data_IF_378019271455
#
_entry.id   IF_378019271455
#
_cell.length_a   1.000
_cell.length_b   1.000
_cell.length_c   1.000
_cell.angle_alpha   90.00
_cell.angle_beta   90.00
_cell.angle_gamma   90.00
#
_symmetry.space_group_name_H-M   'P 1'
#
loop_
_entity.id
_entity.type
_entity.pdbx_description
1 polymer ?
#
# COMPACT_ATOMS: atom_id res chain seq x y z
N UNK A 1 -6.49 -14.01 -2.92
CA UNK A 1 -7.42 -12.50 -2.68
C UNK A 1 -6.55 -11.81 -3.46
N UNK A 2 -6.36 -11.39 -4.80
CA UNK A 2 -5.31 -10.07 -4.51
C UNK A 2 -6.41 -8.80 -4.16
N UNK A 3 -5.60 -7.76 -3.32
CA UNK A 3 -5.72 -6.69 -2.68
C UNK A 3 -6.01 -5.53 -3.77
N UNK A 4 -6.64 -4.76 -4.00
CA UNK A 4 -6.48 -3.69 -4.68
C UNK A 4 -6.54 -2.06 -3.84
N UNK A 5 -5.77 -1.29 -4.46
CA UNK A 5 -5.69 0.06 -3.60
C UNK A 5 -6.63 0.83 -4.82
N UNK A 6 -7.96 1.31 -4.47
CA UNK A 6 -8.63 2.05 -5.26
C UNK A 6 -9.18 3.42 -4.15
N UNK A 7 -8.94 4.49 -5.24
CA UNK A 7 -9.49 5.88 -5.11
C UNK A 7 -10.85 6.21 -4.99
N UNK A 8 -11.70 6.34 -4.35
CA UNK A 8 -12.73 6.33 -4.44
C UNK A 8 -13.75 8.14 -4.50
N UNK A 9 -13.89 8.40 -4.79
CA UNK A 9 -15.00 10.02 -4.98
C UNK A 9 -16.37 9.09 -4.33
N UNK A 10 -16.61 10.09 -3.12
CA UNK A 10 -17.80 9.58 -2.51
C UNK A 10 -18.97 10.71 -2.85
N UNK A 11 -20.61 9.98 -2.81
CA UNK A 11 -21.51 10.54 -3.01
C UNK A 11 -22.06 10.64 -1.75
N UNK A 12 -22.84 11.91 -2.06
CA UNK A 12 -23.42 12.56 -0.86
C UNK A 12 -24.24 11.49 0.46
N UNK A 13 -24.81 10.61 -0.12
CA UNK A 13 -24.86 9.49 1.13
C UNK A 13 -23.44 9.05 1.86
N UNK A 14 -23.12 8.59 1.11
CA UNK A 14 -21.53 8.07 1.42
C UNK A 14 -20.51 9.16 2.03
N UNK A 15 -20.84 10.42 1.82
CA UNK A 15 -19.62 11.35 2.57
C UNK A 15 -20.70 11.61 3.76
N UNK A 16 -21.78 11.60 3.87
CA UNK A 16 -22.72 11.64 5.22
C UNK A 16 -22.57 10.55 6.42
N UNK A 17 -22.57 8.99 5.80
CA UNK A 17 -22.20 7.86 6.46
C UNK A 17 -20.86 8.10 6.97
N UNK A 18 -19.93 8.47 6.45
CA UNK A 18 -18.44 8.68 7.00
C UNK A 18 -18.03 9.76 7.81
N UNK A 19 -19.24 10.93 7.60
CA UNK A 19 -18.78 11.87 8.48
C UNK A 19 -19.44 11.41 10.24
N UNK A 20 -20.42 10.57 9.91
CA UNK A 20 -21.14 10.06 11.38
C UNK A 20 -19.83 9.59 12.13
N UNK A 21 -19.34 8.72 11.30
CA UNK A 21 -18.37 7.59 11.90
C UNK A 21 -17.09 8.33 11.93
N UNK A 22 -16.81 9.17 11.63
CA UNK A 22 -15.06 9.45 11.43
C UNK A 22 -15.21 11.05 11.98
N UNK A 23 -16.41 11.71 12.04
CA UNK A 23 -16.37 13.01 13.20
C UNK A 23 -16.79 13.80 12.10
N UNK A 24 -18.34 14.62 12.35
CA UNK A 24 -19.05 15.46 11.90
C UNK A 24 -18.33 16.28 11.30
N UNK A 25 -17.02 17.21 11.93
CA UNK A 25 -16.06 18.47 11.53
C UNK A 25 -15.33 18.00 10.79
N UNK A 26 -14.99 16.97 10.31
CA UNK A 26 -14.17 16.46 9.30
C UNK A 26 -14.90 16.89 7.67
N UNK A 27 -14.06 17.80 6.73
CA UNK A 27 -13.87 17.69 5.27
C UNK A 27 -13.80 15.91 4.90
N UNK A 28 -15.16 15.46 4.47
CA UNK A 28 -14.75 14.49 4.11
C UNK A 28 -15.36 14.24 2.64
N UNK A 29 -14.82 13.94 1.44
CA UNK A 29 -15.29 13.47 0.34
C UNK A 29 -15.16 12.68 -1.11
N UNK A 30 -13.84 11.87 -0.23
CA UNK A 30 -13.32 10.55 -0.66
C UNK A 30 -12.85 9.58 0.12
N UNK A 31 -12.82 8.93 -0.56
CA UNK A 31 -12.11 7.27 0.40
C UNK A 31 -11.23 7.07 -0.17
N UNK A 32 -9.57 6.21 0.43
CA UNK A 32 -8.67 5.30 -0.20
C UNK A 32 -9.12 4.18 0.42
N UNK A 33 -9.31 3.30 -0.39
CA UNK A 33 -9.60 1.34 -0.29
C UNK A 33 -8.16 0.76 -0.13
N UNK A 34 -7.37 -0.09 0.39
CA UNK A 34 -6.76 -0.41 0.68
C UNK A 34 -6.84 -1.96 0.71
N UNK A 35 -7.52 -2.36 -0.16
CA UNK A 35 -7.84 -4.20 0.23
C UNK A 35 -7.75 -4.29 1.52
N UNK A 36 -7.33 -5.51 1.66
CA UNK A 36 -8.15 -6.10 3.30
C UNK A 36 -7.21 -5.14 4.25
N UNK A 37 -6.46 -4.51 4.11
CA UNK A 37 -6.28 -3.21 5.16
C UNK A 37 -6.25 -2.63 5.53
N UNK A 38 -7.75 -2.24 4.73
CA UNK A 38 -8.64 -1.11 5.17
C UNK A 38 -9.29 0.19 4.61
N UNK A 39 -9.52 1.06 4.99
CA UNK A 39 -10.52 2.12 4.34
C UNK A 39 -9.39 3.53 5.27
N UNK A 40 -9.32 4.50 4.56
CA UNK A 40 -8.95 6.23 5.14
C UNK A 40 -10.23 7.06 4.47
N UNK A 41 -10.78 7.85 5.17
CA UNK A 41 -11.36 8.85 4.44
C UNK A 41 -10.51 10.51 4.87
N UNK A 42 -11.04 11.06 3.86
CA UNK A 42 -10.31 12.37 4.05
C UNK A 42 -11.56 13.50 2.47
N UNK A 43 -10.12 14.16 2.22
CA UNK A 43 -10.15 15.17 1.34
C UNK A 43 -9.86 14.58 -0.07
N UNK A 44 -10.49 14.99 -1.07
CA UNK A 44 -9.37 14.46 -2.55
C UNK A 44 -8.27 14.50 -2.56
N UNK A 45 -7.55 15.68 -2.10
CA UNK A 45 -5.91 15.81 -2.06
C UNK A 45 -5.47 15.12 -1.02
N UNK A 46 -5.94 14.88 0.13
CA UNK A 46 -5.26 13.52 1.29
C UNK A 46 -5.46 12.27 0.75
N UNK A 47 -6.29 11.73 0.14
CA UNK A 47 -6.71 10.53 -0.18
C UNK A 47 -5.89 10.58 -1.65
N UNK A 48 -5.71 11.16 -2.41
CA UNK A 48 -4.52 11.16 -3.97
C UNK A 48 -3.03 11.05 -3.45
N UNK A 49 -2.93 11.95 -2.56
CA UNK A 49 -1.38 11.90 -1.63
C UNK A 49 -0.88 10.87 -1.43
N UNK A 50 -1.62 9.43 -0.67
CA UNK A 50 -1.60 8.27 -0.25
C UNK A 50 -1.02 7.51 -1.19
N UNK A 51 -2.96 7.25 -2.19
CA UNK A 51 -2.71 6.89 -3.35
C UNK A 51 -1.92 6.86 -4.56
N UNK A 52 -1.02 8.30 -4.69
CA UNK A 52 -0.11 8.05 -5.82
C UNK A 52 1.23 7.41 -4.76
N UNK A 53 1.54 7.69 -3.90
CA UNK A 53 2.56 7.22 -3.27
C UNK A 53 2.74 5.50 -2.87
N UNK A 54 1.58 5.47 -2.47
CA UNK A 54 1.35 3.74 -2.15
C UNK A 54 1.31 3.32 -3.40
N UNK A 55 0.53 3.38 -4.57
CA UNK A 55 0.51 2.27 -5.76
C UNK A 55 2.24 1.91 -6.31
N UNK A 56 2.85 2.88 -6.17
CA UNK A 56 4.57 2.70 -6.05
C UNK A 56 4.85 1.91 -5.49
N UNK A 57 5.07 2.65 -4.14
CA UNK A 57 5.70 1.92 -2.84
C UNK A 57 5.24 0.41 -2.71
N UNK A 58 4.17 0.85 -2.98
CA UNK A 58 3.75 -1.48 -2.47
C UNK A 58 2.96 -1.94 -3.83
N UNK A 59 3.21 -1.70 -5.13
CA UNK A 59 2.81 -2.28 -6.58
C UNK A 59 2.55 -3.76 -6.11
N UNK A 60 3.61 -4.40 -5.14
CA UNK A 60 3.72 -5.78 -5.29
C UNK A 60 2.73 -6.14 -4.30
N UNK A 61 2.14 -5.45 -3.46
CA UNK A 61 0.72 -5.54 -2.36
C UNK A 61 -0.85 -6.16 -2.76
N UNK A 62 -0.98 -4.87 -3.95
CA UNK A 62 -1.86 -4.74 -5.12
C UNK A 62 -1.75 -5.13 -6.83
N UNK A 63 -2.97 -6.17 -6.56
CA UNK A 63 -3.43 -6.79 -8.22
C UNK A 63 -3.37 -5.42 -8.86
N UNK A 64 -4.01 -4.79 -8.52
CA UNK A 64 -4.84 -3.25 -9.35
C UNK A 64 -5.27 -1.90 -8.54
N UNK A 65 -5.07 -1.30 -8.72
CA UNK A 65 -4.59 0.11 -8.73
C UNK A 65 -5.62 1.36 -9.35
N UNK A 66 -6.92 2.17 -9.02
CA UNK A 66 -7.34 2.47 -9.94
C UNK A 66 -8.51 3.99 -9.06
N UNK A 67 -9.10 4.48 -10.11
CA UNK A 67 -9.94 5.40 -9.44
C UNK A 67 -11.63 5.40 -9.78
N UNK A 68 -12.71 5.85 -8.85
CA UNK A 68 -13.64 5.49 -9.62
C UNK A 68 -14.92 6.13 -8.82
N UNK A 69 -16.15 6.65 -8.76
CA UNK A 69 -17.20 6.91 -8.63
C UNK A 69 -18.17 5.90 -7.80
N UNK A 70 -17.92 5.04 -8.48
CA UNK A 70 -19.10 3.76 -8.18
C UNK A 70 -18.06 2.61 -7.29
N UNK A 71 -18.69 2.55 -6.29
CA UNK A 71 -17.56 2.01 -5.13
C UNK A 71 -18.58 1.37 -4.35
N UNK A 72 -19.12 0.06 -3.97
CA UNK A 72 -19.47 -0.07 -2.83
C UNK A 72 -18.60 -0.31 -1.42
N UNK A 73 -18.88 0.74 -0.53
CA UNK A 73 -18.11 0.35 0.50
C UNK A 73 -18.57 -0.31 1.65
N UNK A 74 -17.77 -1.52 2.06
CA UNK A 74 -18.21 -2.47 3.46
C UNK A 74 -18.31 -1.41 4.68
N UNK A 75 -17.59 -0.74 5.07
CA UNK A 75 -17.62 -0.20 6.26
C UNK A 75 -17.16 1.26 5.93
N UNK A 76 -17.81 2.52 6.93
CA UNK A 76 -17.38 3.81 6.58
C UNK A 76 -16.75 4.40 8.55
N UNK A 77 -15.65 3.55 8.78
CA UNK A 77 -15.00 3.68 10.04
C UNK A 77 -13.56 3.75 9.42
N UNK A 78 -12.67 4.74 9.69
CA UNK A 78 -10.98 4.87 8.96
C UNK A 78 -10.38 3.54 9.53
N UNK A 79 -9.62 3.58 9.28
CA UNK A 79 -8.78 2.36 9.52
C UNK A 79 -7.52 2.99 10.35
N UNK A 80 -7.04 2.83 11.56
CA UNK A 80 -6.01 3.65 12.07
C UNK A 80 -4.61 3.17 11.82
N UNK A 81 -4.42 1.88 11.71
CA UNK A 81 -3.10 1.40 10.99
C UNK A 81 -2.50 0.82 10.21
N UNK A 82 -3.22 1.40 9.17
CA UNK A 82 -3.17 0.94 7.43
C UNK A 82 -1.93 1.12 6.99
N UNK A 83 -0.96 2.28 7.23
CA UNK A 83 0.26 2.57 6.35
C UNK A 83 1.13 1.21 7.52
N UNK A 84 0.89 1.15 8.63
CA UNK A 84 2.40 0.21 9.30
C UNK A 84 1.88 -1.71 8.77
N UNK A 85 0.26 -1.39 8.40
CA UNK A 85 0.21 -3.30 7.88
C UNK A 85 0.76 -3.48 6.79
N UNK A 86 0.49 -2.34 5.49
CA UNK A 86 1.62 -2.00 4.63
C UNK A 86 2.98 -2.39 5.00
N UNK A 87 3.48 -1.65 5.68
CA UNK A 87 5.12 -1.39 5.73
C UNK A 87 5.41 -2.99 6.08
N UNK A 88 4.75 -3.43 7.60
CA UNK A 88 5.02 -4.72 7.85
C UNK A 88 4.94 -5.90 6.53
N UNK A 89 3.80 -5.99 5.61
CA UNK A 89 3.37 -6.75 4.97
C UNK A 89 4.70 -6.69 3.25
N UNK A 90 4.83 -5.45 3.50
CA UNK A 90 5.84 -5.33 2.76
C UNK A 90 7.22 -5.64 2.78
N UNK A 91 7.85 -5.41 3.77
CA UNK A 91 8.77 -6.19 4.41
C UNK A 91 9.00 -7.43 4.27
N UNK A 92 7.79 -8.08 4.65
CA UNK A 92 7.69 -9.82 5.01
C UNK A 92 7.65 -10.32 3.24
N UNK A 93 7.11 -9.43 2.12
CA UNK A 93 7.26 -9.66 0.85
C UNK A 93 8.38 -9.73 0.22
N UNK A 94 9.03 -8.87 0.46
CA UNK A 94 10.69 -7.98 0.14
C UNK A 94 11.43 -9.40 0.34
N UNK A 95 11.67 -10.22 -0.83
CA UNK A 95 12.31 -11.30 -0.72
C UNK A 95 13.90 -10.80 0.32
N UNK A 96 14.08 -11.78 1.04
CA UNK A 96 15.71 -11.59 1.32
C UNK A 96 16.40 -12.11 0.67
N UNK A 97 16.51 -11.36 -0.10
CA UNK A 97 17.44 -12.19 -1.52
C UNK A 97 19.10 -11.64 -0.46
N UNK A 98 19.71 -12.64 -0.50
CA UNK A 98 20.94 -12.96 -1.24
C UNK A 98 21.86 -12.33 -0.70
N UNK A 99 22.08 -11.47 0.12
CA UNK A 99 23.54 -10.75 0.60
C UNK A 99 24.43 -11.96 0.81
N UNK A 100 23.59 -12.73 1.50
CA UNK A 100 24.71 -13.97 1.62
C UNK A 100 25.13 -14.36 0.52
N UNK A 101 23.73 -14.93 -0.59
CA UNK A 101 23.92 -15.60 -1.80
C UNK A 101 24.85 -14.82 -2.81
N UNK A 102 25.09 -13.42 -3.35
CA UNK A 102 25.69 -13.12 -3.86
C UNK A 102 26.86 -12.36 -3.81
N UNK A 103 27.53 -12.03 -2.37
CA UNK A 103 28.61 -11.51 -1.47
C UNK A 103 29.36 -12.96 -1.28
N UNK A 104 28.55 -13.85 -1.39
CA UNK A 104 29.31 -15.48 -1.42
C UNK A 104 30.00 -15.94 -2.55
N UNK A 105 28.84 -15.70 -3.34
CA UNK A 105 29.41 -15.88 -5.37
C UNK A 105 30.36 -14.98 -5.52
N UNK A 106 30.71 -13.80 -5.03
CA UNK A 106 31.58 -12.58 -5.44
C UNK A 106 33.36 -13.30 -4.67
N UNK A 107 32.93 -14.14 -3.09
CA UNK A 107 33.81 -14.40 -2.98
C UNK A 107 34.52 -15.84 -3.24
N UNK A 108 33.82 -16.73 -3.77
CA UNK A 108 34.44 -18.02 -4.45
C UNK A 108 35.00 -17.53 -5.81
N UNK A 109 35.04 -16.42 -6.67
CA UNK A 109 35.21 -16.43 -8.05
C UNK A 109 36.53 -15.47 -7.28
N UNK A 110 36.96 -14.38 -6.52
CA UNK A 110 38.05 -13.38 -5.74
C UNK A 110 39.28 -15.09 -5.38
N UNK A 111 38.47 -15.94 -5.01
CA UNK A 111 39.48 -16.89 -4.15
C UNK A 111 40.59 -17.97 -4.92
N UNK A 112 39.70 -18.68 -6.02
CA UNK A 112 39.90 -19.26 -7.10
C UNK A 112 40.70 -18.37 -8.10
N UNK A 113 41.01 -17.59 -8.26
CA UNK A 113 41.11 -16.30 -9.20
C UNK A 113 43.22 -16.17 -8.79
N UNK A 114 43.21 -16.06 -7.27
CA UNK A 114 44.34 -15.97 -6.96
C UNK A 114 45.62 -17.07 -6.36
N UNK A 115 44.93 -18.41 -6.41
CA UNK A 115 45.74 -19.69 -6.11
C UNK A 115 46.47 -20.06 -7.51
N UNK A 116 46.03 -19.80 -8.89
CA UNK A 116 46.25 -20.26 -10.11
C UNK A 116 46.79 -19.48 -11.26
N UNK A 117 46.85 -18.24 -10.86
CA UNK A 117 47.36 -17.03 -11.70
C UNK A 117 49.00 -17.02 -11.78
N UNK A 118 49.55 -18.06 -12.57
CA UNK A 118 50.97 -17.90 -13.16
C UNK A 118 51.87 -17.49 -12.74
#
# INVERSE_FOLDING_TARGET
MENELVLVALDAEQIDKAKDENGKRKQITHALVVGNYGVMFGTEKQCMKYYSVWKDIFKDLFGKSYETDQYYLTTYKSSGKVVMDLIEESDRRKPKIDFIEEAMKREKKGFGAKLFGR
#
